data_IF_468618674572
#
_entry.id   IF_468618674572
#
_cell.length_a   1.000
_cell.length_b   1.000
_cell.length_c   1.000
_cell.angle_alpha   90.00
_cell.angle_beta   90.00
_cell.angle_gamma   90.00
#
_symmetry.space_group_name_H-M   'P 1'
#
loop_
_entity.id
_entity.type
_entity.pdbx_description
1 polymer ?
#
# COMPACT_ATOMS: atom_id res chain seq x y z
N UNK A 1 -4.47 -9.05 -10.61
CA UNK A 1 -4.53 -7.52 -10.20
C UNK A 1 -2.81 -7.54 -9.37
N UNK A 2 -2.47 -6.04 -9.76
CA UNK A 2 -1.56 -5.44 -8.89
C UNK A 2 -1.54 -5.47 -7.59
N UNK A 3 -0.61 -6.14 -7.18
CA UNK A 3 0.03 -6.46 -5.79
C UNK A 3 0.63 -5.25 -5.01
N UNK A 4 -0.17 -4.74 -3.83
CA UNK A 4 0.75 -3.57 -3.20
C UNK A 4 1.29 -3.42 -1.62
N UNK A 5 2.65 -3.54 -1.24
CA UNK A 5 2.46 -3.39 -0.12
C UNK A 5 2.54 -1.54 0.41
N UNK A 6 1.80 -1.14 1.23
CA UNK A 6 1.56 0.15 2.16
C UNK A 6 1.90 0.01 3.50
N UNK A 7 2.53 0.98 4.02
CA UNK A 7 2.95 1.26 5.66
C UNK A 7 2.95 2.81 5.69
N UNK A 8 1.88 2.34 6.86
CA UNK A 8 2.03 3.81 7.36
C UNK A 8 2.07 3.96 8.86
N UNK A 9 2.07 5.42 9.65
CA UNK A 9 2.17 5.50 10.95
C UNK A 9 1.08 6.31 10.83
N UNK A 10 0.85 6.71 12.41
CA UNK A 10 -0.67 7.34 12.61
C UNK A 10 -0.07 8.03 13.18
N UNK A 11 -1.39 9.20 13.12
CA UNK A 11 -0.74 10.37 14.42
C UNK A 11 -0.94 10.09 15.89
N UNK A 12 -0.23 10.87 16.63
CA UNK A 12 -0.67 10.94 18.20
C UNK A 12 -1.85 11.13 18.40
N UNK A 13 -2.72 11.62 18.09
CA UNK A 13 -4.46 11.84 18.27
C UNK A 13 -4.85 10.28 17.98
N UNK A 14 -4.48 9.81 16.61
CA UNK A 14 -5.24 8.89 16.23
C UNK A 14 -5.10 7.84 17.06
N UNK A 15 -3.37 7.61 17.74
CA UNK A 15 -3.00 6.18 18.78
C UNK A 15 -3.83 6.37 20.28
N UNK A 16 -3.78 8.04 20.22
CA UNK A 16 -4.81 8.18 22.01
C UNK A 16 -6.40 7.86 21.42
N UNK A 17 -7.00 7.91 20.31
CA UNK A 17 -8.00 7.41 20.05
C UNK A 17 -8.61 6.01 20.28
N UNK A 18 -7.96 4.61 19.35
CA UNK A 18 -7.17 3.60 19.34
C UNK A 18 -7.24 2.89 20.75
N UNK A 19 -6.06 4.01 21.47
CA UNK A 19 -6.26 3.94 23.14
C UNK A 19 -7.75 3.78 24.04
N UNK A 20 -8.40 4.92 23.51
CA UNK A 20 -9.33 4.99 24.41
C UNK A 20 -10.36 3.96 23.90
N UNK A 21 -10.11 3.89 22.73
CA UNK A 21 -11.66 2.72 22.00
C UNK A 21 -10.67 1.89 21.29
N UNK A 22 -10.55 0.42 21.39
CA UNK A 22 -9.34 -0.62 21.20
C UNK A 22 -10.23 -0.83 19.62
N UNK A 23 -10.33 -1.04 18.09
CA UNK A 23 -10.85 -1.49 17.27
C UNK A 23 -10.20 -2.48 16.36
N UNK A 24 -10.40 -3.12 15.82
CA UNK A 24 -9.98 -4.21 14.26
C UNK A 24 -10.19 -3.20 13.37
N UNK A 25 -8.60 -2.36 13.05
CA UNK A 25 -8.49 -1.47 11.56
C UNK A 25 -8.30 -2.21 10.47
N UNK A 26 -8.16 -3.60 10.82
CA UNK A 26 -7.79 -4.61 9.44
C UNK A 26 -9.43 -4.82 9.19
N UNK A 27 -10.40 -5.09 9.77
CA UNK A 27 -11.52 -5.26 9.35
C UNK A 27 -12.31 -4.04 8.80
N UNK A 28 -11.87 -2.93 9.18
CA UNK A 28 -12.02 -1.50 8.88
C UNK A 28 -11.99 -1.58 7.00
N UNK A 29 -10.23 -1.84 7.21
CA UNK A 29 -9.20 -1.85 6.08
C UNK A 29 -9.85 -2.83 4.92
N UNK A 30 -10.41 -4.08 5.06
CA UNK A 30 -10.54 -4.91 4.71
C UNK A 30 -12.16 -4.51 3.46
N UNK A 31 -13.00 -3.83 4.22
CA UNK A 31 -14.12 -3.27 3.89
C UNK A 31 -13.65 -2.22 2.70
N UNK A 32 -13.14 -1.16 2.81
CA UNK A 32 -13.12 -0.26 2.04
C UNK A 32 -12.33 -0.62 0.96
N UNK A 33 -11.44 -1.42 1.39
CA UNK A 33 -10.36 -2.18 0.10
C UNK A 33 -11.31 -2.82 -1.11
N UNK A 34 -12.13 -4.01 -0.28
CA UNK A 34 -13.43 -4.61 -1.22
C UNK A 34 -13.67 -3.53 -2.19
N UNK A 35 -14.23 -2.68 -1.62
CA UNK A 35 -15.08 -1.62 -1.95
C UNK A 35 -14.94 -0.75 -3.30
N UNK A 36 -13.53 -0.67 -3.30
CA UNK A 36 -12.43 -0.11 -4.60
C UNK A 36 -12.38 -1.82 -5.87
N UNK A 37 -13.01 -2.95 -5.27
CA UNK A 37 -12.49 -4.12 -5.69
C UNK A 37 -11.63 -4.87 -5.55
N UNK A 38 -10.78 -4.58 -4.45
CA UNK A 38 -9.70 -5.06 -3.89
C UNK A 38 -9.64 -6.22 -3.05
N UNK A 39 -8.47 -6.62 -2.66
CA UNK A 39 -8.59 -7.66 -1.77
C UNK A 39 -7.36 -7.41 -0.65
N UNK A 40 -7.56 -7.64 0.69
CA UNK A 40 -6.48 -7.24 1.84
C UNK A 40 -6.24 -9.38 1.84
N UNK A 41 -4.75 -8.94 1.66
CA UNK A 41 -4.26 -10.42 2.14
C UNK A 41 -3.24 -10.36 3.58
N UNK A 42 -3.14 -9.18 4.06
CA UNK A 42 -2.81 -9.41 5.73
C UNK A 42 -2.30 -7.95 6.00
N UNK A 43 -2.76 -7.60 7.55
CA UNK A 43 -2.22 -6.26 8.12
C UNK A 43 -1.60 -6.27 8.95
N UNK A 44 -0.55 -5.75 9.55
CA UNK A 44 0.38 -5.84 10.75
C UNK A 44 0.60 -4.63 10.87
N UNK A 45 1.17 -4.75 12.72
CA UNK A 45 1.44 -3.61 13.46
C UNK A 45 2.87 -3.57 13.54
N UNK A 46 3.91 -2.71 13.46
CA UNK A 46 5.00 -2.65 13.77
C UNK A 46 5.66 -1.47 14.74
N UNK A 47 6.72 -1.56 15.46
CA UNK A 47 7.06 -0.44 16.19
C UNK A 47 8.11 0.38 15.68
N UNK A 48 8.47 0.78 14.73
CA UNK A 48 9.78 0.69 14.11
C UNK A 48 9.81 2.34 13.32
N UNK A 49 10.23 2.30 12.40
CA UNK A 49 9.75 3.57 11.28
C UNK A 49 8.63 3.35 10.99
N UNK A 50 7.83 2.55 10.90
CA UNK A 50 6.27 2.34 10.63
C UNK A 50 5.74 1.80 11.22
N UNK A 51 4.63 2.23 11.62
CA UNK A 51 3.38 1.50 12.89
C UNK A 51 2.56 0.38 12.10
N UNK A 52 2.27 0.43 10.61
CA UNK A 52 1.68 -0.69 10.28
C UNK A 52 1.95 -1.24 8.95
N UNK A 53 1.89 -2.51 8.36
CA UNK A 53 1.82 -2.54 6.81
C UNK A 53 0.59 -3.32 6.14
N UNK A 54 0.10 -2.86 5.69
CA UNK A 54 -0.92 -3.90 4.66
C UNK A 54 0.11 -4.83 3.19
N UNK A 55 -0.32 -5.55 3.00
CA UNK A 55 -0.51 -6.34 1.94
C UNK A 55 -1.73 -6.72 1.51
N UNK A 56 -1.80 -6.12 -0.27
CA UNK A 56 -3.10 -6.42 -0.90
C UNK A 56 -3.38 -6.08 -2.08
N UNK A 57 -4.69 -6.18 -2.60
CA UNK A 57 -4.36 -6.26 -4.15
C UNK A 57 -6.03 -5.04 -4.63
N UNK A 58 -5.52 -4.25 -5.97
CA UNK A 58 -6.75 -3.53 -6.57
C UNK A 58 -6.67 -4.40 -7.71
N UNK A 59 -7.44 -3.73 -8.48
CA UNK A 59 -7.66 -4.22 -9.89
C UNK A 59 -6.64 -3.04 -10.98
N UNK A 60 -6.46 -1.91 -10.52
CA UNK A 60 -5.58 -1.45 -11.18
C UNK A 60 -4.67 -0.46 -10.45
N UNK A 61 -3.60 0.61 -10.59
CA UNK A 61 -3.09 1.62 -9.85
C UNK A 61 -4.08 2.65 -9.56
N UNK A 62 -4.93 3.00 -10.84
CA UNK A 62 -5.83 4.33 -10.40
C UNK A 62 -6.72 3.52 -9.43
N UNK A 63 -7.35 2.15 -9.00
CA UNK A 63 -7.82 2.05 -8.25
C UNK A 63 -7.22 1.99 -6.70
N UNK A 64 -6.20 1.27 -6.45
CA UNK A 64 -4.93 1.77 -5.58
C UNK A 64 -4.79 3.24 -5.01
N UNK A 65 -4.89 3.99 -6.23
CA UNK A 65 -4.42 5.24 -5.53
C UNK A 65 -5.89 6.06 -5.11
N UNK A 66 -6.87 6.01 -5.29
CA UNK A 66 -8.14 6.42 -4.83
C UNK A 66 -8.48 5.31 -3.67
N UNK A 67 -7.88 4.29 -2.69
CA UNK A 67 -7.86 3.93 -1.70
C UNK A 67 -6.77 5.07 -0.71
N UNK A 68 -5.60 5.16 -1.10
CA UNK A 68 -4.72 6.24 -0.98
C UNK A 68 -5.09 7.47 -0.91
N UNK A 69 -5.80 7.83 -2.02
CA UNK A 69 -6.45 9.16 -1.25
C UNK A 69 -7.07 9.04 -0.32
N UNK A 70 -8.13 8.49 -0.34
CA UNK A 70 -9.37 8.19 0.78
C UNK A 70 -8.75 8.44 2.10
N UNK A 71 -7.60 7.22 2.62
CA UNK A 71 -7.51 7.39 3.64
C UNK A 71 -5.94 8.60 3.90
N UNK A 72 -5.43 9.01 2.97
CA UNK A 72 -4.80 10.62 3.62
C UNK A 72 -5.63 11.52 3.69
N UNK A 73 -7.32 11.81 3.06
CA UNK A 73 -8.11 13.06 3.70
C UNK A 73 -8.78 12.45 4.71
N UNK A 74 -8.46 11.00 4.97
CA UNK A 74 -9.35 11.12 6.63
C UNK A 74 -8.04 11.84 7.68
N UNK A 75 -7.18 12.23 7.50
CA UNK A 75 -6.24 12.62 8.40
C UNK A 75 -6.02 12.05 9.61
N UNK A 76 -6.10 10.79 9.63
CA UNK A 76 -5.27 9.77 10.54
C UNK A 76 -4.33 9.17 10.83
N UNK A 77 -3.39 9.33 9.19
CA UNK A 77 -2.15 9.20 9.28
C UNK A 77 -0.92 10.01 9.03
N UNK A 78 -0.16 9.97 9.66
CA UNK A 78 1.11 11.03 9.75
C UNK A 78 2.19 10.77 8.55
N UNK A 79 2.24 9.45 8.17
CA UNK A 79 2.88 9.01 6.66
C UNK A 79 1.91 7.86 6.24
N UNK A 80 1.99 7.84 4.88
CA UNK A 80 1.75 6.45 4.38
C UNK A 80 2.23 6.20 2.84
N UNK A 81 2.94 5.04 2.77
CA UNK A 81 3.22 4.82 1.15
C UNK A 81 3.39 3.87 0.63
N UNK A 82 2.93 3.40 -0.35
CA UNK A 82 2.48 2.07 -1.49
C UNK A 82 3.28 1.91 -2.20
N UNK A 83 3.90 0.82 -2.44
CA UNK A 83 4.88 0.02 -2.94
C UNK A 83 4.09 -0.86 -4.15
N UNK A 84 4.39 -0.61 -5.34
CA UNK A 84 4.06 -1.44 -6.28
C UNK A 84 4.95 -3.25 -6.56
N UNK A 85 4.31 -3.85 -5.93
CA UNK A 85 4.96 -5.28 -5.86
C UNK A 85 5.13 -5.86 -7.23
N UNK A 86 6.08 -6.19 -7.88
CA UNK A 86 5.94 -7.53 -9.06
C UNK A 86 6.50 -8.85 -8.47
N UNK A 87 5.74 -9.84 -9.26
CA UNK A 87 5.84 -11.20 -8.99
C UNK A 87 6.99 -11.82 -9.67
N UNK A 88 7.70 -12.79 -9.29
CA UNK A 88 8.79 -13.02 -10.08
C UNK A 88 8.69 -13.78 -11.68
N UNK A 89 7.30 -13.51 -11.72
CA UNK A 89 7.03 -14.12 -13.57
C UNK A 89 6.97 -12.77 -14.08
N UNK A 90 6.29 -11.98 -13.23
CA UNK A 90 6.14 -9.75 -14.11
C UNK A 90 7.55 -9.98 -14.16
N UNK A 91 8.67 -9.92 -13.47
CA UNK A 91 10.10 -9.74 -13.28
C UNK A 91 10.87 -9.97 -14.81
N UNK A 92 10.76 -11.29 -14.64
CA UNK A 92 11.14 -12.28 -15.65
C UNK A 92 10.40 -11.78 -17.30
N UNK A 93 9.58 -11.22 -17.04
CA UNK A 93 8.83 -10.90 -18.21
C UNK A 93 9.77 -9.25 -18.64
N UNK A 94 9.61 -8.23 -17.53
CA UNK A 94 10.81 -7.00 -17.61
C UNK A 94 12.05 -7.56 -18.17
N UNK A 95 12.64 -8.54 -17.16
CA UNK A 95 14.07 -8.65 -17.78
C UNK A 95 13.98 -9.02 -19.36
N UNK A 96 13.50 -9.94 -20.13
CA UNK A 96 13.40 -10.23 -21.53
C UNK A 96 12.56 -8.78 -22.45
N UNK A 97 11.36 -7.67 -22.01
CA UNK A 97 11.44 -6.66 -22.39
C UNK A 97 12.62 -5.66 -22.48
N UNK A 98 13.23 -5.59 -21.10
CA UNK A 98 14.74 -5.11 -21.22
C UNK A 98 15.38 -4.57 -22.56
N UNK A 99 15.33 -6.00 -23.00
CA UNK A 99 16.57 -6.08 -24.07
C UNK A 99 16.19 -5.16 -25.02
N UNK A 100 14.98 -5.24 -25.44
CA UNK A 100 14.44 -4.03 -26.26
C UNK A 100 14.65 -2.85 -25.66
N UNK A 101 14.76 -2.52 -24.91
CA UNK A 101 14.53 -1.08 -24.22
C UNK A 101 15.96 -0.43 -24.70
N UNK A 102 15.96 0.93 -25.58
CA UNK A 102 17.03 1.64 -25.91
C UNK A 102 17.42 2.82 -25.36
N UNK A 103 18.35 2.06 -24.19
CA UNK A 103 18.86 2.72 -22.90
C UNK A 103 20.03 3.61 -23.24
N UNK A 104 20.13 4.74 -22.88
CA UNK A 104 21.70 5.51 -23.15
C UNK A 104 21.94 6.35 -21.43
N UNK A 105 23.10 5.71 -21.50
CA UNK A 105 23.39 6.09 -20.29
C UNK A 105 23.92 7.57 -20.03
N UNK A 106 23.54 8.54 -18.92
CA UNK A 106 24.16 9.59 -18.67
C UNK A 106 25.61 10.08 -19.05
N UNK A 107 25.21 11.16 -19.75
CA UNK A 107 26.63 11.79 -20.42
C UNK A 107 27.42 10.71 -21.63
N UNK A 108 26.47 9.44 -22.36
CA UNK A 108 27.19 9.28 -23.18
C UNK A 108 26.36 9.76 -24.74
#
# INVERSE_FOLDING_TARGET
MPLYLSRFSYTPETWARLIGHPEDRAKAARSYIESAGGKLHGFWYAFGTHDGYNLWEAPDNVSMASVALAISGGGALSSFETTVLLSVDETLDALRRAEQVQYRAPGA
#
